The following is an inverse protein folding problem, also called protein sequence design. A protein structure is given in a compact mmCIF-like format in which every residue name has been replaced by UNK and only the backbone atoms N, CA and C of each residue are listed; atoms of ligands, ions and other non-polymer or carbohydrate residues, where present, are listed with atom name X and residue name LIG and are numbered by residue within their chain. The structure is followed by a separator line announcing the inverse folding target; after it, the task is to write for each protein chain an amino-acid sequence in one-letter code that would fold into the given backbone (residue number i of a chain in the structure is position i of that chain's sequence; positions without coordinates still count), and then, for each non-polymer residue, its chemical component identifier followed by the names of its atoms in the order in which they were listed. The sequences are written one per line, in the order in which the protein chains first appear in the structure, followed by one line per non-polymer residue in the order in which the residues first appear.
data_IF_490127976686
#
_entry.id   IF_490127976686
#
_cell.length_a   1.000
_cell.length_b   1.000
_cell.length_c   1.000
_cell.angle_alpha   90.00
_cell.angle_beta   90.00
_cell.angle_gamma   90.00
#
_symmetry.space_group_name_H-M   'P 1'
#
loop_
_entity.id
_entity.type
_entity.pdbx_description
1 polymer ?
#
# COMPACT_ATOMS: atom_id res chain seq x y z
N UNK A 1 -28.70 7.49 -1.48
CA UNK A 1 -27.62 8.25 -0.50
C UNK A 1 -26.74 7.85 -0.93
N UNK A 2 -25.89 9.01 -1.29
CA UNK A 2 -24.07 8.98 -2.21
C UNK A 2 -23.38 8.37 -0.68
N UNK A 3 -22.87 7.60 -1.12
CA UNK A 3 -21.79 7.15 -0.42
C UNK A 3 -20.33 8.00 -0.79
N UNK A 4 -19.99 8.70 0.10
CA UNK A 4 -19.38 9.92 -0.27
C UNK A 4 -18.16 8.90 0.32
N UNK A 5 -17.53 8.00 -0.83
CA UNK A 5 -15.89 7.98 -1.17
C UNK A 5 -15.39 8.78 -0.97
N UNK A 6 -14.49 8.99 0.30
CA UNK A 6 -13.67 10.09 0.05
C UNK A 6 -12.89 10.08 1.63
N UNK A 7 -11.89 9.62 2.04
CA UNK A 7 -10.64 9.63 3.18
C UNK A 7 -9.41 8.41 3.20
N UNK A 8 -9.19 7.83 2.35
CA UNK A 8 -8.60 6.56 2.94
C UNK A 8 -7.00 6.69 2.86
N UNK A 9 -6.68 8.03 2.03
CA UNK A 9 -5.10 7.91 1.64
C UNK A 9 -4.39 8.95 2.60
N UNK A 10 -5.08 9.82 2.82
CA UNK A 10 -4.32 11.09 3.08
C UNK A 10 -3.80 11.19 4.50
N UNK A 11 -3.68 10.28 5.49
CA UNK A 11 -3.38 9.99 6.65
C UNK A 11 -1.73 9.05 6.34
N UNK A 12 -2.24 8.21 5.15
CA UNK A 12 -0.57 7.60 4.72
C UNK A 12 0.65 8.35 4.05
N UNK A 13 -0.35 9.17 3.39
CA UNK A 13 0.71 10.06 2.66
C UNK A 13 1.28 10.96 3.21
N UNK A 14 0.99 12.09 3.96
CA UNK A 14 1.15 12.76 5.49
C UNK A 14 2.56 11.76 6.13
N UNK A 15 1.98 11.13 6.90
CA UNK A 15 3.40 10.22 7.47
C UNK A 15 4.51 9.70 6.65
N UNK A 16 4.52 9.39 5.05
CA UNK A 16 5.61 9.29 4.32
C UNK A 16 6.29 10.51 3.99
N UNK A 17 5.63 12.11 3.89
CA UNK A 17 6.51 12.87 3.64
C UNK A 17 7.08 12.89 5.59
N UNK A 18 6.46 13.35 6.21
CA UNK A 18 7.08 13.15 8.07
C UNK A 18 7.90 12.39 7.79
N UNK A 19 8.10 11.31 7.58
CA UNK A 19 9.60 10.28 7.34
C UNK A 19 10.68 10.58 6.47
N UNK A 20 10.40 11.44 5.33
CA UNK A 20 11.37 11.84 4.31
C UNK A 20 11.59 13.05 5.02
N UNK A 21 11.40 14.03 5.37
CA UNK A 21 11.61 15.19 6.29
C UNK A 21 12.67 14.74 7.42
N UNK A 22 12.32 13.95 8.35
CA UNK A 22 13.21 13.54 9.60
C UNK A 22 14.42 12.96 9.07
N UNK A 23 14.62 12.20 7.94
CA UNK A 23 15.54 11.55 7.32
C UNK A 23 16.75 12.72 6.22
N UNK A 24 15.92 13.64 6.04
CA UNK A 24 16.45 14.70 5.33
C UNK A 24 17.24 15.99 6.32
N UNK A 25 16.68 16.20 7.79
CA UNK A 25 17.17 17.03 8.85
C UNK A 25 18.38 16.06 9.51
N UNK A 26 18.83 14.97 9.10
CA UNK A 26 19.90 14.03 9.46
C UNK A 26 19.95 13.42 10.96
N UNK A 27 18.45 13.80 11.60
CA UNK A 27 17.43 12.92 12.61
C UNK A 27 17.98 11.41 12.49
N UNK A 28 17.98 10.75 11.64
CA UNK A 28 18.17 9.35 11.92
C UNK A 28 19.12 8.96 10.29
N UNK A 29 20.64 8.16 10.84
CA UNK A 29 21.42 7.86 9.90
C UNK A 29 20.58 6.21 9.75
N UNK A 30 19.65 6.13 9.30
CA UNK A 30 18.91 4.52 8.67
C UNK A 30 18.32 4.43 7.10
N UNK A 31 18.63 3.36 6.71
CA UNK A 31 18.43 2.86 5.58
C UNK A 31 17.17 3.45 5.12
N UNK A 32 16.90 4.16 3.77
CA UNK A 32 15.98 4.44 3.19
C UNK A 32 14.49 3.47 2.93
N UNK A 33 14.68 2.07 3.00
CA UNK A 33 14.39 1.35 2.84
C UNK A 33 13.20 1.00 3.90
N UNK A 34 14.21 1.25 5.26
CA UNK A 34 13.28 0.92 6.49
C UNK A 34 12.42 2.37 6.78
N UNK A 35 12.68 3.56 6.08
CA UNK A 35 11.59 5.37 6.69
C UNK A 35 10.17 4.92 5.72
N UNK A 36 10.69 4.20 4.66
CA UNK A 36 9.22 3.44 4.03
C UNK A 36 8.59 2.00 4.51
N UNK A 37 9.76 1.20 5.44
CA UNK A 37 8.92 0.05 5.77
C UNK A 37 7.51 0.06 6.05
N UNK A 38 6.83 0.99 6.78
CA UNK A 38 4.91 1.30 7.14
C UNK A 38 4.48 1.53 6.20
N UNK A 39 5.07 1.91 5.22
CA UNK A 39 4.72 2.09 3.60
C UNK A 39 4.68 0.63 2.55
N UNK A 40 5.55 0.67 2.55
CA UNK A 40 6.28 -0.84 1.98
C UNK A 40 5.20 -2.17 2.08
N UNK A 41 4.85 -2.18 3.93
CA UNK A 41 4.23 -3.35 4.52
C UNK A 41 2.86 -3.33 3.86
N UNK A 42 2.36 -2.49 3.82
CA UNK A 42 1.06 -2.07 3.25
C UNK A 42 0.88 -1.82 1.96
N UNK A 43 1.75 -1.68 0.95
CA UNK A 43 1.80 -1.83 -0.55
C UNK A 43 2.11 -3.14 -0.77
N UNK A 44 2.95 -3.94 -0.31
CA UNK A 44 3.07 -5.50 -0.23
C UNK A 44 1.61 -6.12 -0.03
N UNK A 45 0.99 -5.50 1.39
CA UNK A 45 -0.21 -6.46 1.30
C UNK A 45 -1.26 -6.36 0.45
N UNK A 46 -1.86 -4.80 0.20
CA UNK A 46 -2.35 -4.99 -1.01
C UNK A 46 -1.93 -5.36 -2.55
N UNK A 47 -0.59 -5.27 -2.72
CA UNK A 47 -0.21 -5.89 -4.11
C UNK A 47 -0.77 -7.62 -3.40
N UNK A 48 -0.28 -8.14 -2.52
CA UNK A 48 -0.71 -9.43 -2.79
C UNK A 48 -1.78 -10.51 -2.49
N UNK A 49 -3.14 -9.23 -1.65
CA UNK A 49 -4.40 -9.38 -1.99
C UNK A 49 -4.63 -9.15 -3.40
N UNK A 50 -4.60 -7.97 -4.29
CA UNK A 50 -4.96 -7.97 -5.46
C UNK A 50 -4.53 -8.91 -6.67
N UNK A 51 -3.45 -9.60 -6.46
CA UNK A 51 -2.96 -10.64 -7.13
C UNK A 51 -3.84 -12.05 -6.49
N UNK A 52 -3.88 -12.16 -5.61
CA UNK A 52 -4.08 -13.26 -4.71
C UNK A 52 -6.21 -13.24 -5.35
N UNK A 53 -6.52 -12.27 -5.36
CA UNK A 53 -7.92 -12.09 -6.16
C UNK A 53 -8.28 -11.90 -7.47
N UNK A 54 -7.51 -11.52 -8.19
CA UNK A 54 -7.14 -11.89 -9.71
C UNK A 54 -7.06 -13.39 -10.11
N UNK A 55 -5.73 -13.67 -9.27
CA UNK A 55 -5.75 -15.29 -9.68
C UNK A 55 -6.78 -16.13 -9.31
N UNK A 56 -7.90 -15.64 -8.23
CA UNK A 56 -8.83 -16.34 -8.01
C UNK A 56 -9.91 -16.20 -8.66
N UNK A 57 -10.25 -15.06 -9.41
CA UNK A 57 -11.12 -14.73 -10.20
C UNK A 57 -10.93 -15.37 -12.11
N UNK A 58 -9.57 -15.76 -12.35
CA UNK A 58 -8.53 -16.92 -13.45
C UNK A 58 -9.24 -17.57 -12.96
N UNK A 59 -9.10 -18.56 -12.14
CA UNK A 59 -9.17 -20.03 -11.94
C UNK A 59 -10.67 -19.82 -11.97
N UNK A 60 -11.88 -19.40 -11.34
CA UNK A 60 -12.66 -19.23 -11.56
C UNK A 60 -13.70 -19.27 -12.89
N UNK A 61 -13.27 -18.21 -13.68
CA UNK A 61 -13.20 -18.44 -15.00
C UNK A 61 -13.09 -19.59 -15.88
N UNK A 62 -11.49 -20.34 -15.42
CA UNK A 62 -11.14 -21.66 -16.03
C UNK A 62 -12.67 -22.66 -15.51
N UNK A 63 -12.75 -22.53 -14.29
CA UNK A 63 -13.48 -23.45 -13.42
C UNK A 63 -15.08 -23.65 -13.96
N UNK A 64 -15.59 -22.04 -14.29
CA UNK A 64 -17.03 -22.16 -14.70
C UNK A 64 -17.05 -22.79 -16.58
N UNK A 65 -16.10 -22.91 -17.08
CA UNK A 65 -15.85 -23.44 -18.49
C UNK A 65 -16.50 -22.67 -19.23
N UNK A 66 -15.68 -21.94 -20.30
CA UNK A 66 -15.15 -21.88 -21.25
C UNK A 66 -13.97 -22.80 -21.78
#
# INVERSE_FOLDING_TARGET
MKLTTSGGVVLFGLVTVAFIVLKLTHVILWSWLWVLSPALIWACLCFLATLVLTLALIVVEIANGK
#
